data_IF_200919486897
#
_entry.id   IF_200919486897
#
_cell.length_a   1.000
_cell.length_b   1.000
_cell.length_c   1.000
_cell.angle_alpha   90.00
_cell.angle_beta   90.00
_cell.angle_gamma   90.00
#
_symmetry.space_group_name_H-M   'P 1'
#
loop_
_entity.id
_entity.type
_entity.pdbx_description
1 polymer ?
#
# COMPACT_ATOMS: atom_id res chain seq x y z
N UNK A 1 -4.28 6.33 -4.32
CA UNK A 1 -3.97 5.56 -5.18
C UNK A 1 -2.74 4.68 -4.54
N UNK A 2 -3.19 3.29 -4.49
CA UNK A 2 -2.21 2.48 -3.90
C UNK A 2 -0.70 2.63 -4.32
N UNK A 3 0.38 3.20 -4.01
CA UNK A 3 1.98 3.50 -4.38
C UNK A 3 2.65 1.90 -4.97
N UNK A 4 2.11 1.15 -5.82
CA UNK A 4 2.58 -0.09 -6.49
C UNK A 4 4.05 0.22 -6.73
N UNK A 5 4.70 1.42 -6.75
CA UNK A 5 6.27 1.64 -7.00
C UNK A 5 7.01 0.95 -5.88
N UNK A 6 6.20 1.63 -4.82
CA UNK A 6 7.09 1.65 -3.74
C UNK A 6 7.13 0.02 -2.80
N UNK A 7 5.60 -0.90 -3.83
CA UNK A 7 5.17 -1.90 -3.02
C UNK A 7 6.10 -3.07 -2.94
N UNK A 8 6.92 -3.32 -4.45
CA UNK A 8 8.12 -3.99 -4.56
C UNK A 8 9.01 -4.41 -3.02
N UNK A 9 9.05 -3.55 -2.69
CA UNK A 9 10.25 -3.47 -1.86
C UNK A 9 9.85 -4.46 -0.41
N UNK A 10 8.30 -4.79 -0.23
CA UNK A 10 7.92 -5.69 0.40
C UNK A 10 7.91 -7.17 0.14
N UNK A 11 7.90 -7.35 -0.78
CA UNK A 11 8.32 -8.74 -1.74
C UNK A 11 9.29 -9.29 -2.83
N UNK A 12 10.26 -8.43 -2.81
CA UNK A 12 11.04 -8.53 -2.86
C UNK A 12 12.30 -9.44 -2.46
N UNK A 13 12.78 -10.84 -3.05
CA UNK A 13 14.28 -11.23 -1.69
C UNK A 13 15.29 -10.03 -1.93
N UNK A 14 16.01 -9.53 -0.51
CA UNK A 14 16.96 -9.16 -0.43
C UNK A 14 16.39 -7.54 0.02
N UNK A 15 15.26 -7.21 -0.23
CA UNK A 15 14.85 -5.82 0.28
C UNK A 15 14.68 -5.58 1.57
N UNK A 16 14.89 -4.19 1.80
CA UNK A 16 14.95 -4.00 3.36
C UNK A 16 13.70 -3.76 4.17
N UNK A 17 12.58 -4.01 3.55
CA UNK A 17 11.40 -3.97 4.25
C UNK A 17 10.69 -5.48 3.67
N UNK A 18 11.23 -6.76 3.15
CA UNK A 18 10.72 -8.00 3.16
C UNK A 18 11.78 -8.79 4.68
N UNK A 19 11.09 -8.47 5.69
CA UNK A 19 11.43 -9.69 7.06
C UNK A 19 11.52 -10.82 7.18
N UNK A 20 10.65 -11.47 5.86
CA UNK A 20 10.52 -12.61 5.86
C UNK A 20 11.57 -13.62 4.68
N UNK A 21 12.04 -12.74 3.61
CA UNK A 21 12.91 -12.95 2.64
C UNK A 21 12.67 -13.56 1.47
N UNK A 22 11.06 -14.17 1.50
CA UNK A 22 10.30 -14.40 1.03
C UNK A 22 9.72 -13.85 -0.65
N UNK A 23 9.67 -14.55 -1.52
CA UNK A 23 9.67 -13.54 -3.03
C UNK A 23 9.58 -15.03 -3.54
N UNK A 24 9.36 -14.20 -5.29
CA UNK A 24 9.59 -14.71 -6.51
C UNK A 24 10.63 -14.04 -7.64
N UNK A 25 10.97 -14.68 -8.17
CA UNK A 25 11.60 -14.10 -10.04
C UNK A 25 10.33 -13.78 -10.60
N UNK A 26 8.97 -13.95 -10.86
CA UNK A 26 7.96 -13.82 -10.82
C UNK A 26 7.07 -12.56 -10.72
N UNK A 27 7.02 -12.34 -9.29
CA UNK A 27 6.53 -11.53 -8.97
C UNK A 27 7.43 -10.33 -8.81
N UNK A 28 8.21 -10.11 -8.71
CA UNK A 28 9.77 -9.62 -9.37
C UNK A 28 9.54 -8.82 -10.72
N UNK A 29 9.46 -9.73 -11.72
CA UNK A 29 8.97 -9.26 -13.15
C UNK A 29 7.51 -8.65 -13.25
N UNK A 30 6.46 -8.67 -12.72
CA UNK A 30 5.16 -8.62 -12.33
C UNK A 30 5.27 -6.88 -12.23
N UNK A 31 6.19 -6.93 -10.87
CA UNK A 31 6.19 -5.52 -10.12
C UNK A 31 6.75 -4.37 -10.95
N UNK A 32 7.92 -5.19 -11.65
CA UNK A 32 9.07 -4.23 -12.79
C UNK A 32 8.12 -3.87 -13.99
N UNK A 33 7.28 -5.05 -14.57
CA UNK A 33 6.42 -4.40 -15.64
C UNK A 33 5.13 -3.56 -15.54
N UNK A 34 4.66 -3.71 -13.94
CA UNK A 34 3.67 -2.33 -14.03
C UNK A 34 4.06 -1.47 -13.53
N UNK A 35 5.45 -1.03 -13.29
CA UNK A 35 6.02 -0.07 -12.86
C UNK A 35 6.63 0.83 -14.04
N UNK A 36 6.82 0.18 -15.06
CA UNK A 36 6.70 0.63 -16.06
C UNK A 36 5.48 0.92 -17.33
N UNK A 37 4.35 0.93 -16.78
CA UNK A 37 3.10 1.08 -17.27
C UNK A 37 2.80 2.77 -17.10
N UNK A 38 2.37 3.29 -18.36
CA UNK A 38 1.98 4.84 -17.75
C UNK A 38 0.20 4.34 -17.52
N UNK A 39 -0.06 4.07 -18.48
CA UNK A 39 -1.94 4.09 -17.76
C UNK A 39 -2.41 3.00 -16.49
N UNK A 40 -2.85 3.91 -15.76
CA UNK A 40 -3.65 2.83 -14.46
C UNK A 40 -3.84 1.89 -14.24
N UNK A 41 -5.27 1.45 -15.84
CA UNK A 41 -5.62 0.43 -15.78
C UNK A 41 -4.97 -0.70 -15.46
N UNK A 42 -4.03 -0.70 -16.71
CA UNK A 42 -3.24 -1.67 -16.70
C UNK A 42 -1.91 -1.86 -16.03
N UNK A 43 -1.71 -0.76 -15.04
CA UNK A 43 -0.95 -0.80 -14.20
C UNK A 43 -1.37 -1.82 -12.76
N UNK A 44 -2.61 -1.71 -12.54
CA UNK A 44 -3.59 -2.50 -11.37
C UNK A 44 -3.23 -3.97 -11.86
N UNK A 45 -3.96 -3.89 -12.93
CA UNK A 45 -3.94 -5.11 -13.71
C UNK A 45 -2.85 -6.13 -13.37
N UNK A 46 -1.43 -6.00 -13.80
CA UNK A 46 -0.11 -6.61 -13.38
C UNK A 46 0.11 -6.15 -12.15
N UNK A 47 -0.20 -5.35 -10.86
CA UNK A 47 -0.15 -5.26 -10.11
C UNK A 47 -0.86 -6.07 -9.11
N UNK A 48 -2.10 -6.82 -9.40
CA UNK A 48 -3.07 -7.42 -8.94
C UNK A 48 -2.85 -9.11 -9.49
N UNK A 49 -1.88 -9.25 -10.85
CA UNK A 49 -1.62 -10.07 -10.70
C UNK A 49 -0.11 -10.54 -10.27
N UNK A 50 0.65 -9.90 -9.53
CA UNK A 50 1.47 -9.91 -8.75
C UNK A 50 1.04 -10.33 -7.31
N UNK A 51 0.29 -9.73 -6.84
CA UNK A 51 -0.89 -9.95 -5.44
C UNK A 51 -0.58 -11.15 -5.15
N UNK A 52 -1.88 -11.49 -6.28
CA UNK A 52 -2.08 -12.91 -6.38
C UNK A 52 -1.30 -14.16 -5.95
N UNK A 53 0.01 -14.02 -6.94
CA UNK A 53 0.95 -14.79 -6.52
C UNK A 53 1.92 -15.04 -5.42
N UNK A 54 1.72 -13.59 -4.89
CA UNK A 54 2.39 -13.58 -2.88
C UNK A 54 1.79 -14.40 -2.66
N UNK A 55 0.20 -14.34 -2.45
CA UNK A 55 -1.21 -15.38 -1.80
C UNK A 55 -0.52 -16.40 -2.39
N UNK A 56 -0.53 -16.80 -2.88
CA UNK A 56 0.12 -18.37 -3.36
C UNK A 56 1.40 -18.76 -2.86
N UNK A 57 1.81 -17.98 -2.61
CA UNK A 57 3.35 -18.07 -2.18
C UNK A 57 3.29 -18.07 -0.41
N UNK A 58 1.87 -17.85 0.59
CA UNK A 58 1.84 -16.98 1.49
C UNK A 58 3.16 -16.41 2.36
N UNK A 59 3.16 -15.35 1.53
CA UNK A 59 4.61 -14.30 1.74
C UNK A 59 3.86 -14.12 3.19
N UNK A 60 2.63 -13.93 3.13
CA UNK A 60 2.23 -13.01 3.99
C UNK A 60 0.83 -13.75 4.68
N UNK A 61 0.51 -14.13 6.26
CA UNK A 61 -1.10 -14.43 5.99
C UNK A 61 -1.78 -12.88 7.39
N UNK A 62 -2.48 -12.15 6.08
CA UNK A 62 -3.06 -11.29 6.84
C UNK A 62 -4.46 -11.76 7.66
N UNK A 63 -4.57 -10.85 9.02
CA UNK A 63 -4.96 -11.19 9.43
C UNK A 63 -6.42 -10.41 10.00
N UNK A 64 -6.40 -8.97 9.72
CA UNK A 64 -7.27 -8.16 9.82
C UNK A 64 -7.02 -6.69 9.25
N UNK A 65 -7.73 -6.15 8.70
CA UNK A 65 -7.42 -4.80 8.52
C UNK A 65 -7.88 -3.94 9.88
N UNK A 66 -6.15 -3.13 10.34
CA UNK A 66 -6.60 -2.35 11.48
C UNK A 66 -7.56 -0.81 11.37
N UNK A 67 -8.25 -1.50 12.33
CA UNK A 67 -9.03 0.03 12.32
C UNK A 67 -8.38 1.37 12.29
N UNK A 68 -8.89 2.68 12.28
CA UNK A 68 -7.98 3.75 12.37
C UNK A 68 -8.96 4.96 13.88
N UNK A 69 -8.48 4.40 14.71
CA UNK A 69 -9.19 4.92 16.02
C UNK A 69 -8.23 6.55 16.52
N UNK A 70 -8.77 7.40 15.88
CA UNK A 70 -7.96 8.82 16.57
C UNK A 70 -8.79 9.75 17.70
N UNK A 71 -8.11 10.09 18.26
CA UNK A 71 -8.96 11.32 19.56
C UNK A 71 -8.44 12.47 18.74
N UNK A 72 -9.58 13.30 18.37
CA UNK A 72 -9.11 14.33 18.16
C UNK A 72 -9.72 15.87 19.01
N UNK A 73 -9.28 16.90 19.32
CA UNK A 73 -9.90 17.92 20.26
C UNK A 73 -11.28 18.58 19.44
N UNK A 74 -12.28 18.92 20.51
CA UNK A 74 -13.14 19.39 19.78
C UNK A 74 -13.29 20.63 18.46
N UNK A 75 -12.19 21.02 18.90
CA UNK A 75 -11.67 22.67 18.31
C UNK A 75 -11.11 22.52 16.79
N UNK A 76 -10.60 20.97 16.77
CA UNK A 76 -9.96 20.93 15.25
C UNK A 76 -10.62 20.34 14.24
N UNK A 77 -10.82 21.04 13.05
CA UNK A 77 -11.88 20.70 11.79
C UNK A 77 -10.74 19.71 10.84
N UNK A 78 -11.49 18.96 9.90
CA UNK A 78 -10.85 18.58 9.17
C UNK A 78 -9.66 17.29 9.26
N UNK A 79 -9.80 16.75 10.58
CA UNK A 79 -8.59 15.98 11.08
C UNK A 79 -9.40 14.78 11.43
N UNK A 80 -8.83 14.13 11.89
CA UNK A 80 -9.44 11.99 12.13
C UNK A 80 -9.11 10.67 11.89
N UNK A 81 -9.78 10.10 11.27
CA UNK A 81 -9.64 8.63 11.01
C UNK A 81 -9.89 8.67 9.67
N UNK A 82 -9.00 8.87 8.27
CA UNK A 82 -9.01 8.70 7.17
C UNK A 82 -8.89 7.66 6.20
N UNK A 83 -8.87 6.46 7.03
CA UNK A 83 -8.79 4.97 6.73
C UNK A 83 -7.55 5.06 5.43
N UNK A 84 -7.60 4.86 4.35
CA UNK A 84 -7.01 4.37 2.84
C UNK A 84 -6.55 5.91 2.43
N UNK A 85 -7.33 6.99 2.76
CA UNK A 85 -7.42 8.54 2.08
C UNK A 85 -5.73 9.26 2.58
N UNK A 86 -5.12 10.22 2.03
CA UNK A 86 -4.27 10.87 2.82
C UNK A 86 -4.82 12.36 2.86
N UNK A 87 -4.37 12.79 4.22
CA UNK A 87 -4.65 14.13 4.83
C UNK A 87 -4.63 14.91 4.10
N UNK A 88 -5.45 15.72 3.70
CA UNK A 88 -5.07 17.51 2.94
C UNK A 88 -4.80 18.19 4.23
N UNK A 89 -4.00 18.85 4.13
CA UNK A 89 -3.47 19.52 5.61
C UNK A 89 -3.91 21.20 4.89
N UNK A 90 -4.23 21.40 3.95
CA UNK A 90 -4.92 22.66 3.71
C UNK A 90 -6.03 22.89 3.95
N UNK A 91 -6.55 21.95 4.36
CA UNK A 91 -8.23 21.98 4.95
C UNK A 91 -8.14 21.86 6.48
N UNK A 92 -7.08 21.58 6.84
CA UNK A 92 -6.91 20.84 8.96
C UNK A 92 -6.51 22.24 9.66
N UNK A 93 -7.64 22.77 10.85
CA UNK A 93 -7.50 23.78 11.60
C UNK A 93 -7.90 24.06 12.81
N UNK A 94 -7.62 24.79 13.47
CA UNK A 94 -8.41 25.33 14.60
C UNK A 94 -9.88 25.75 14.46
N UNK A 95 -10.98 25.50 15.06
CA UNK A 95 -12.66 26.63 14.87
C UNK A 95 -11.98 27.05 16.54
N UNK A 96 -12.85 28.44 16.26
CA UNK A 96 -13.26 29.06 17.43
C UNK A 96 -14.24 28.23 18.36
#
# INVERSE_FOLDING_TARGET
NFPISSTSNIFRQGAAQNFGNIGSAEIDALFTKANNILDPKKRCEFANQADAKAYELVHSITLFQRNNVVGVPKNVANFGAFGFTSIDWTTVGFTK
#
